data_IF_073998419558
#
_entry.id   IF_073998419558
#
_cell.length_a   1.000
_cell.length_b   1.000
_cell.length_c   1.000
_cell.angle_alpha   90.00
_cell.angle_beta   90.00
_cell.angle_gamma   90.00
#
_symmetry.space_group_name_H-M   'P 1'
#
loop_
_entity.id
_entity.type
_entity.pdbx_description
1 polymer ?
#
# COMPACT_ATOMS: atom_id res chain seq x y z
N UNK A 1 4.05 -15.19 -7.03
CA UNK A 1 2.77 -15.83 -7.47
C UNK A 1 1.74 -15.50 -6.47
N UNK A 2 0.94 -15.41 -6.60
CA UNK A 2 -0.38 -15.71 -5.84
C UNK A 2 -0.84 -16.87 -5.95
N UNK A 3 -1.39 -17.40 -5.30
CA UNK A 3 -1.99 -19.18 -5.21
C UNK A 3 -3.32 -18.84 -4.80
N UNK A 4 -4.54 -19.90 -5.23
CA UNK A 4 -5.94 -20.29 -4.71
C UNK A 4 -5.50 -21.95 -4.04
N UNK A 5 -5.54 -22.08 -2.55
CA UNK A 5 -5.85 -23.55 -2.66
C UNK A 5 -6.29 -24.59 -3.24
N UNK A 6 -6.12 -25.98 -3.81
CA UNK A 6 -6.82 -26.44 -4.25
C UNK A 6 -6.97 -28.01 -3.48
N UNK A 7 -7.84 -28.96 -3.62
CA UNK A 7 -8.35 -30.01 -3.18
C UNK A 7 -6.69 -30.69 -2.99
N UNK A 8 -5.52 -30.43 -4.21
CA UNK A 8 -4.26 -31.59 -3.53
C UNK A 8 -3.56 -30.47 -3.02
N UNK A 9 -3.69 -29.30 -2.69
CA UNK A 9 -2.21 -28.28 -1.67
C UNK A 9 -3.50 -27.42 -1.31
N UNK A 10 -3.65 -27.53 -0.17
CA UNK A 10 -4.51 -26.78 0.75
C UNK A 10 -3.73 -25.43 1.35
N UNK A 11 -2.62 -26.31 2.44
CA UNK A 11 -1.47 -25.14 2.58
C UNK A 11 -0.17 -25.19 2.32
N UNK A 12 0.82 -24.55 1.92
CA UNK A 12 2.08 -24.51 1.58
C UNK A 12 3.00 -23.49 2.54
N UNK A 13 3.47 -23.74 3.34
CA UNK A 13 4.76 -23.04 4.12
C UNK A 13 5.69 -23.44 4.51
N UNK A 14 7.25 -22.68 3.95
CA UNK A 14 8.51 -22.72 3.82
C UNK A 14 9.23 -23.29 2.64
N UNK A 15 10.73 -22.67 2.23
CA UNK A 15 11.40 -22.89 1.69
C UNK A 15 12.29 -23.96 1.24
N UNK A 16 12.15 -24.14 -0.19
CA UNK A 16 12.54 -25.55 -0.78
C UNK A 16 13.58 -24.69 -2.30
N UNK A 17 14.72 -25.52 -2.56
CA UNK A 17 15.48 -25.64 -3.68
C UNK A 17 14.72 -23.98 -4.83
N UNK A 18 15.22 -22.88 -3.87
CA UNK A 18 15.03 -21.29 -4.21
C UNK A 18 13.93 -20.77 -4.30
N UNK A 19 12.60 -21.66 -4.11
CA UNK A 19 11.41 -21.34 -3.90
C UNK A 19 10.68 -21.23 -2.13
N UNK A 20 10.10 -20.15 -2.27
CA UNK A 20 9.32 -20.25 -0.78
C UNK A 20 7.73 -19.98 -0.92
N UNK A 21 6.97 -20.24 -0.27
CA UNK A 21 5.48 -20.24 -0.03
C UNK A 21 5.27 -19.56 1.22
N UNK A 22 4.46 -18.81 1.03
CA UNK A 22 4.08 -18.15 2.73
C UNK A 22 2.64 -17.78 2.25
N UNK A 23 2.33 -17.21 3.70
CA UNK A 23 0.77 -16.88 4.09
C UNK A 23 0.87 -15.91 4.41
N UNK A 24 0.32 -14.01 4.31
CA UNK A 24 0.31 -13.21 4.65
C UNK A 24 -1.20 -12.38 4.71
N UNK A 25 -1.71 -12.45 5.75
CA UNK A 25 -3.14 -11.58 5.88
C UNK A 25 -3.98 -12.67 5.01
N UNK A 26 -4.19 -14.05 5.25
CA UNK A 26 -4.54 -14.57 4.71
C UNK A 26 -4.56 -14.90 3.20
N UNK A 27 -3.66 -14.54 2.84
CA UNK A 27 -2.97 -14.26 0.67
C UNK A 27 -2.00 -15.71 1.34
N UNK A 28 -2.34 -16.39 0.52
CA UNK A 28 -1.00 -17.82 0.20
C UNK A 28 -0.34 -17.05 -1.11
N UNK A 29 0.86 -17.28 -1.04
CA UNK A 29 1.54 -16.41 -2.34
C UNK A 29 3.37 -18.07 -2.13
N UNK A 30 3.50 -17.55 -3.54
CA UNK A 30 4.90 -18.49 -3.86
C UNK A 30 5.82 -17.35 -5.03
N UNK A 31 7.05 -17.20 -3.89
CA UNK A 31 8.32 -16.57 -4.91
C UNK A 31 9.59 -17.05 -4.78
N UNK A 32 9.85 -16.57 -5.86
CA UNK A 32 11.54 -17.26 -6.21
C UNK A 32 12.09 -16.51 -5.06
N UNK A 33 12.93 -17.49 -4.33
CA UNK A 33 14.44 -16.65 -3.60
C UNK A 33 15.01 -16.30 -4.07
N UNK A 34 15.08 -14.72 -4.74
CA UNK A 34 16.23 -13.68 -5.07
C UNK A 34 17.32 -13.52 -4.54
N UNK A 35 18.44 -14.03 -4.70
CA UNK A 35 19.91 -13.98 -4.05
C UNK A 35 19.71 -11.99 -4.20
N UNK A 36 20.86 -11.56 -3.03
CA UNK A 36 20.61 -9.74 -3.35
C UNK A 36 21.29 -9.64 -4.27
N UNK A 37 20.14 -8.10 -5.14
CA UNK A 37 20.56 -7.71 -6.36
C UNK A 37 21.87 -7.30 -6.32
N UNK A 38 22.08 -7.00 -7.53
CA UNK A 38 23.59 -5.65 -8.14
C UNK A 38 23.23 -4.75 -6.99
N UNK A 39 24.30 -3.79 -7.28
CA UNK A 39 24.45 -2.19 -6.92
C UNK A 39 23.44 -1.49 -7.27
N UNK A 40 22.95 -0.70 -5.80
CA UNK A 40 21.59 -0.05 -6.02
C UNK A 40 22.23 1.48 -7.00
N UNK A 41 20.96 1.46 -8.14
CA UNK A 41 21.38 2.82 -8.72
C UNK A 41 20.80 3.97 -7.22
N UNK A 42 21.37 5.19 -8.10
CA UNK A 42 20.90 6.20 -6.99
C UNK A 42 19.76 6.56 -6.59
N UNK A 43 18.75 6.69 -7.54
CA UNK A 43 17.40 6.85 -7.28
C UNK A 43 16.62 5.08 -6.91
N UNK A 44 17.31 4.19 -6.93
CA UNK A 44 16.78 3.61 -5.52
C UNK A 44 17.22 3.58 -4.56
N UNK A 45 18.09 4.12 -4.16
CA UNK A 45 19.05 4.68 -3.09
C UNK A 45 17.83 5.84 -2.14
N UNK A 46 17.44 6.64 -3.23
CA UNK A 46 16.79 7.98 -2.63
C UNK A 46 15.58 7.75 -2.23
N UNK A 47 14.49 6.37 -2.83
CA UNK A 47 13.46 6.20 -2.64
C UNK A 47 13.33 5.11 -1.61
N UNK A 48 14.92 4.18 -1.43
CA UNK A 48 14.71 3.15 0.13
C UNK A 48 14.57 4.61 1.33
N UNK A 49 15.41 5.75 1.09
CA UNK A 49 15.60 6.65 2.16
C UNK A 49 14.80 6.71 2.37
N UNK A 50 13.34 7.45 2.08
CA UNK A 50 12.20 8.20 1.93
C UNK A 50 11.40 7.00 2.93
N UNK A 51 11.29 5.25 2.25
CA UNK A 51 10.75 4.69 2.61
C UNK A 51 11.01 4.08 4.35
N UNK A 52 12.58 4.20 4.04
CA UNK A 52 13.04 4.19 5.96
C UNK A 52 12.20 5.49 6.83
N UNK A 53 12.44 6.74 6.17
CA UNK A 53 11.80 7.67 6.96
C UNK A 53 10.56 7.68 7.50
N UNK A 54 9.68 6.98 6.16
CA UNK A 54 8.41 6.91 7.38
C UNK A 54 7.93 5.51 7.56
N UNK A 55 8.59 4.62 7.63
CA UNK A 55 8.63 3.56 8.41
C UNK A 55 8.67 3.90 10.18
N UNK A 56 9.75 4.76 10.17
CA UNK A 56 10.46 4.93 11.34
C UNK A 56 8.89 6.17 11.51
N UNK A 57 8.36 7.22 11.33
CA UNK A 57 7.76 8.08 11.40
C UNK A 57 6.30 7.30 11.83
N UNK A 58 6.30 6.16 10.85
CA UNK A 58 4.88 5.39 11.31
C UNK A 58 5.24 4.70 13.10
N UNK A 59 6.16 4.38 13.26
CA UNK A 59 6.77 3.74 14.65
C UNK A 59 6.65 4.84 15.98
N UNK A 60 6.81 5.83 15.66
CA UNK A 60 6.47 6.95 16.36
C UNK A 60 5.29 7.65 16.64
N UNK A 61 4.12 6.99 15.80
CA UNK A 61 2.80 7.27 15.78
C UNK A 61 2.22 7.17 17.31
N UNK A 62 1.17 7.94 17.70
CA UNK A 62 0.37 7.62 18.84
C UNK A 62 -0.41 6.51 18.23
N UNK A 63 -1.27 5.06 19.91
CA UNK A 63 -2.19 4.13 19.22
C UNK A 63 -3.10 5.01 18.30
N UNK A 64 -3.70 6.23 18.85
CA UNK A 64 -4.83 6.42 18.68
C UNK A 64 -4.79 7.06 16.74
N UNK A 65 -3.50 7.64 16.51
CA UNK A 65 -3.24 7.72 15.17
C UNK A 65 -3.46 6.59 14.11
N UNK A 66 -2.75 6.15 14.66
CA UNK A 66 -2.56 4.23 13.96
C UNK A 66 -3.94 3.31 13.72
N UNK A 67 -4.96 3.84 14.89
CA UNK A 67 -6.30 3.48 15.07
C UNK A 67 -7.02 4.04 13.40
N UNK A 68 -7.25 5.21 13.57
CA UNK A 68 -7.34 6.41 12.87
C UNK A 68 -6.99 6.06 11.45
N UNK A 69 -5.78 5.65 11.12
CA UNK A 69 -5.07 5.29 9.69
C UNK A 69 -5.95 3.77 9.52
N UNK A 70 -5.45 2.78 10.27
CA UNK A 70 -6.11 1.80 10.42
C UNK A 70 -7.83 1.72 9.87
N UNK A 71 -8.39 2.51 10.77
CA UNK A 71 -9.82 2.72 9.89
C UNK A 71 -10.25 3.26 8.86
N UNK A 72 -9.41 4.35 8.79
CA UNK A 72 -9.50 4.93 7.51
C UNK A 72 -8.69 3.74 6.06
N UNK A 73 -8.57 3.03 6.27
CA UNK A 73 -7.53 1.62 5.10
C UNK A 73 -8.55 0.22 4.98
N UNK A 74 -9.33 0.58 6.34
CA UNK A 74 -10.55 0.12 6.02
C UNK A 74 -11.66 0.22 4.97
N UNK A 75 -11.82 1.19 4.38
CA UNK A 75 -12.74 2.09 3.60
C UNK A 75 -12.22 1.98 2.42
N UNK A 76 -10.98 1.95 2.47
CA UNK A 76 -10.24 1.61 0.81
C UNK A 76 -10.19 0.19 0.39
N UNK A 77 -10.59 -0.02 -0.39
CA UNK A 77 -10.27 -1.48 -1.66
C UNK A 77 -9.01 -1.45 -1.78
N UNK A 78 -8.57 -2.53 -1.77
CA UNK A 78 -7.53 -3.24 -2.41
C UNK A 78 -7.17 -3.63 -3.77
N UNK A 79 -6.73 -3.83 -4.64
CA UNK A 79 -6.96 -4.32 -5.94
C UNK A 79 -5.88 -5.90 -5.66
N UNK A 80 -6.97 -6.71 -6.02
CA UNK A 80 -6.34 -7.86 -6.04
C UNK A 80 -6.42 -8.88 -7.12
N UNK A 81 -4.80 -9.17 -7.57
CA UNK A 81 -5.49 -9.96 -8.96
C UNK A 81 -5.72 -11.18 -9.39
N UNK A 82 -6.25 -11.76 -8.27
CA UNK A 82 -7.18 -13.13 -8.08
C UNK A 82 -8.57 -12.37 -7.43
N UNK A 83 -8.91 -11.42 -7.68
CA UNK A 83 -10.47 -11.25 -7.95
C UNK A 83 -10.64 -11.20 -6.58
N UNK A 84 -10.07 -11.21 -5.56
CA UNK A 84 -10.39 -11.35 -3.96
C UNK A 84 -9.86 -9.94 -3.40
N UNK A 85 -11.25 -9.10 -3.01
CA UNK A 85 -10.89 -7.58 -2.46
C UNK A 85 -10.39 -8.13 -1.55
N UNK A 86 -9.10 -7.33 -1.20
CA UNK A 86 -7.99 -7.74 0.30
C UNK A 86 -8.07 -5.42 0.67
N UNK A 87 -8.26 -5.89 1.92
CA UNK A 87 -8.14 -4.34 2.84
C UNK A 87 -6.79 -3.89 2.54
N UNK A 88 -6.81 -2.30 2.44
CA UNK A 88 -4.88 -2.29 2.38
C UNK A 88 -5.00 -2.19 4.01
N UNK A 89 -3.60 -2.21 4.63
CA UNK A 89 -3.19 -1.84 5.88
C UNK A 89 -2.72 -0.42 6.22
N UNK A 90 -3.17 0.27 7.09
CA UNK A 90 -3.18 1.24 7.79
C UNK A 90 -1.43 2.07 7.27
N UNK A 91 -0.47 1.39 7.60
CA UNK A 91 0.99 1.38 7.38
C UNK A 91 1.13 1.52 5.77
N UNK A 92 0.39 0.53 5.00
CA UNK A 92 0.73 0.53 3.81
C UNK A 92 0.08 2.21 3.08
N UNK A 93 -1.26 2.09 3.91
CA UNK A 93 -1.90 3.85 3.10
C UNK A 93 -1.34 5.11 3.51
N UNK A 94 -1.02 4.88 4.71
CA UNK A 94 -0.02 6.08 5.65
C UNK A 94 1.27 5.79 4.80
N UNK A 95 1.93 5.15 3.87
CA UNK A 95 3.39 5.14 3.53
C UNK A 95 2.78 5.63 1.97
N UNK A 96 1.28 4.92 1.59
CA UNK A 96 1.30 5.47 0.04
C UNK A 96 1.08 6.98 0.19
N UNK A 97 0.23 7.82 0.71
CA UNK A 97 0.03 9.00 0.80
C UNK A 97 1.03 10.20 1.16
N UNK A 98 1.73 9.65 1.98
CA UNK A 98 2.65 10.24 2.81
C UNK A 98 3.99 10.48 1.31
N UNK A 99 4.36 9.36 0.73
CA UNK A 99 5.79 9.54 0.17
C UNK A 99 5.46 10.47 -0.81
N UNK A 100 4.84 10.98 -1.28
CA UNK A 100 4.61 12.23 -1.90
C UNK A 100 5.04 13.54 -1.53
N UNK A 101 4.66 13.90 -0.28
CA UNK A 101 4.41 14.77 0.52
C UNK A 101 6.06 14.85 1.01
N UNK A 102 6.59 13.63 1.20
CA UNK A 102 8.64 13.46 1.78
C UNK A 102 8.93 13.90 0.19
N UNK A 103 8.75 13.24 -0.76
CA UNK A 103 9.59 12.91 -1.74
C UNK A 103 9.73 14.51 -2.05
N UNK A 104 8.76 15.58 -2.58
CA UNK A 104 8.48 16.87 -2.40
C UNK A 104 9.05 17.92 -1.47
N UNK A 105 9.79 17.24 -0.57
CA UNK A 105 10.09 18.21 0.68
C UNK A 105 9.21 18.67 2.04
N UNK A 106 8.03 17.86 1.84
CA UNK A 106 7.15 18.13 2.83
C UNK A 106 7.42 17.07 4.25
N UNK A 107 7.01 17.61 5.66
CA UNK A 107 6.61 16.49 6.58
C UNK A 107 5.19 15.69 6.29
N UNK A 108 5.80 14.34 7.05
CA UNK A 108 4.59 13.44 6.88
C UNK A 108 3.66 13.70 7.88
N UNK A 109 2.21 13.35 7.45
CA UNK A 109 1.48 13.89 7.95
C UNK A 109 0.61 12.75 8.88
N UNK A 110 1.13 13.35 10.20
CA UNK A 110 0.95 12.50 11.63
C UNK A 110 -0.82 11.98 11.67
N UNK A 111 -2.15 12.97 11.63
CA UNK A 111 -3.42 12.10 11.26
C UNK A 111 -3.84 12.10 9.43
N UNK A 112 -4.60 10.96 9.79
CA UNK A 112 -5.57 10.49 7.91
C UNK A 112 -5.69 11.66 8.09
N UNK A 113 -6.14 12.41 6.19
CA UNK A 113 -6.47 13.28 5.89
C UNK A 113 -8.42 12.85 6.15
N UNK A 114 -9.17 13.86 6.68
CA UNK A 114 -10.85 14.09 6.43
C UNK A 114 -10.63 13.85 4.93
N UNK A 115 -11.68 12.56 4.50
CA UNK A 115 -12.26 12.35 3.44
C UNK A 115 -13.23 13.77 3.02
N UNK A 116 -12.85 14.24 2.93
CA UNK A 116 -13.96 15.65 1.81
C UNK A 116 -14.11 14.97 1.10
N UNK A 117 -15.20 14.72 1.12
CA UNK A 117 -16.72 14.39 -0.18
C UNK A 117 -16.27 15.66 -1.40
N UNK A 118 -15.54 14.95 -2.21
CA UNK A 118 -15.40 16.05 -3.70
C UNK A 118 -17.03 16.44 -4.19
N UNK A 119 -17.58 17.33 -3.53
CA UNK A 119 -19.13 18.05 -3.72
C UNK A 119 -18.87 17.69 -5.32
N UNK A 120 -20.02 17.06 -5.86
CA UNK A 120 -19.90 17.30 -7.61
C UNK A 120 -20.06 18.48 -8.22
N UNK A 121 -20.14 19.17 -9.01
CA UNK A 121 -20.42 20.49 -9.39
C UNK A 121 -21.33 20.39 -9.30
N UNK A 122 -21.81 21.42 -8.91
CA UNK A 122 -23.34 21.63 -8.49
C UNK A 122 -24.01 22.86 -10.00
N UNK A 123 -23.36 23.53 -10.86
CA UNK A 123 -24.06 23.47 -11.99
C UNK A 123 -23.15 22.98 -13.26
N UNK A 124 -23.81 22.31 -14.04
CA UNK A 124 -23.04 21.86 -15.34
C UNK A 124 -23.33 23.06 -16.19
N UNK A 125 -21.94 24.30 -16.41
CA UNK A 125 -22.19 25.31 -17.37
C UNK A 125 -22.34 25.09 -18.76
N UNK A 126 -23.38 24.59 -19.11
CA UNK A 126 -23.64 24.86 -20.39
C UNK A 126 -23.63 26.28 -21.43
N UNK A 127 -22.20 26.57 -21.33
CA UNK A 127 -21.58 27.24 -22.21
C UNK A 127 -22.55 27.07 -23.59
N UNK A 128 -23.69 27.59 -23.98
CA UNK A 128 -24.42 27.57 -25.10
C UNK A 128 -23.07 28.27 -26.23
N UNK A 129 -23.24 27.82 -27.17
CA UNK A 129 -21.73 28.21 -28.34
C UNK A 129 -22.99 28.83 -29.13
N UNK A 130 -21.81 30.09 -29.20
CA UNK A 130 -22.87 30.89 -30.18
C UNK A 130 -22.93 30.58 -31.88
N UNK A 131 -24.24 30.94 -32.28
CA UNK A 131 -24.00 30.26 -33.73
C UNK A 131 -23.42 30.76 -35.20
#
# INVERSE_FOLDING_TARGET
>A
MKYVPSIAFDEMSGSAKGVTAAKVRGRKYIRNRGYGGAARTAAQAAVKSIFKQLSQSWRNLTNAQILAWNALAQTQAGKSVLGTTSKISGANLYSRLNYWIVACGGEALSNPPALQGVEAPTEAVTEKLPA
#
